data_IF_107532206283
#
_entry.id   IF_107532206283
#
_cell.length_a   1.000
_cell.length_b   1.000
_cell.length_c   1.000
_cell.angle_alpha   90.00
_cell.angle_beta   90.00
_cell.angle_gamma   90.00
#
_symmetry.space_group_name_H-M   'P 1'
#
loop_
_entity.id
_entity.type
_entity.pdbx_description
1 polymer ?
#
# COMPACT_ATOMS: atom_id res chain seq x y z
N UNK A 1 35.77 5.90 1.74
CA UNK A 1 34.75 5.40 1.52
C UNK A 1 34.15 5.21 0.21
N UNK A 2 34.05 3.98 -1.03
CA UNK A 2 33.62 4.01 -2.35
C UNK A 2 32.59 4.89 -2.52
N UNK A 3 31.87 5.50 -3.89
CA UNK A 3 30.37 5.71 -4.36
C UNK A 3 29.88 4.61 -3.90
N UNK A 4 29.62 3.64 -4.18
CA UNK A 4 28.87 2.73 -3.62
C UNK A 4 28.44 2.56 -2.49
N UNK A 5 29.39 2.24 -1.22
CA UNK A 5 29.28 2.73 0.01
C UNK A 5 28.86 3.45 0.42
N UNK A 6 29.05 5.10 -0.46
CA UNK A 6 27.78 6.53 0.21
C UNK A 6 26.59 6.42 -0.10
N UNK A 7 26.54 5.22 -1.36
CA UNK A 7 25.48 6.00 -2.10
C UNK A 7 23.96 4.58 -0.79
N UNK A 8 24.42 3.10 -0.91
CA UNK A 8 24.53 2.63 0.29
C UNK A 8 23.86 3.30 1.55
N UNK A 9 24.83 3.51 2.62
CA UNK A 9 24.97 4.16 3.74
C UNK A 9 23.63 5.58 3.60
N UNK A 10 23.80 6.42 2.27
CA UNK A 10 22.46 7.71 2.40
C UNK A 10 21.18 6.76 2.53
N UNK A 11 21.12 5.61 1.33
CA UNK A 11 19.62 5.00 1.29
C UNK A 11 19.23 4.64 2.73
N UNK A 12 20.26 3.84 3.38
CA UNK A 12 19.77 3.49 4.32
C UNK A 12 19.51 4.36 5.95
N UNK A 13 20.23 5.23 5.59
CA UNK A 13 20.08 6.67 6.47
C UNK A 13 18.42 7.36 6.49
N UNK A 14 18.34 7.44 5.26
CA UNK A 14 16.85 8.35 4.97
C UNK A 14 15.93 7.11 4.85
N UNK A 15 16.02 5.68 4.47
CA UNK A 15 14.68 4.72 5.09
C UNK A 15 14.81 4.57 6.33
N UNK A 16 16.03 4.46 6.83
CA UNK A 16 16.04 4.94 8.70
C UNK A 16 15.20 5.77 9.53
N UNK A 17 15.30 6.96 8.58
CA UNK A 17 15.17 8.06 9.42
C UNK A 17 13.23 8.49 9.02
N UNK A 18 13.07 8.16 7.75
CA UNK A 18 11.45 8.32 7.61
C UNK A 18 11.00 7.02 7.93
N UNK A 19 11.33 5.03 8.49
CA UNK A 19 10.78 4.57 9.28
C UNK A 19 10.65 4.47 10.67
N UNK A 20 11.54 5.55 11.30
CA UNK A 20 11.50 5.87 12.16
C UNK A 20 10.51 6.81 12.80
N UNK A 21 10.30 7.90 12.15
CA UNK A 21 9.47 9.14 11.46
C UNK A 21 8.26 8.62 11.41
N UNK A 22 7.75 7.72 10.82
CA UNK A 22 6.47 6.75 10.42
C UNK A 22 6.06 6.35 12.37
N UNK A 23 6.68 5.22 12.16
CA UNK A 23 6.98 4.60 13.64
C UNK A 23 6.43 5.25 14.68
N UNK A 24 7.05 6.90 14.70
CA UNK A 24 6.96 7.99 16.02
C UNK A 24 5.29 8.15 15.93
N UNK A 25 5.04 8.48 14.35
CA UNK A 25 3.78 8.88 14.40
C UNK A 25 2.44 7.82 14.78
N UNK A 26 2.70 6.84 14.22
CA UNK A 26 1.59 5.29 14.55
C UNK A 26 2.13 5.14 16.28
N UNK A 27 2.97 5.66 16.43
CA UNK A 27 3.36 5.13 18.28
C UNK A 27 2.42 6.60 18.68
N UNK A 28 1.96 7.45 18.35
CA UNK A 28 1.26 8.90 18.72
C UNK A 28 -0.15 8.19 18.63
N UNK A 29 -0.74 7.62 17.56
CA UNK A 29 -1.90 7.30 16.99
C UNK A 29 -2.71 6.47 17.88
N UNK A 30 -2.97 6.88 19.39
CA UNK A 30 -3.73 6.07 19.96
C UNK A 30 -5.16 6.20 20.23
N UNK A 31 -6.00 5.06 20.67
CA UNK A 31 -7.39 4.96 20.67
C UNK A 31 -8.13 5.77 19.12
N UNK A 32 -8.95 5.17 18.88
CA UNK A 32 -9.79 6.10 17.74
C UNK A 32 -10.08 6.69 17.05
N UNK A 33 -9.39 8.07 17.85
CA UNK A 33 -9.02 9.13 17.25
C UNK A 33 -7.44 9.27 16.66
N UNK A 34 -7.18 8.27 17.22
CA UNK A 34 -5.32 8.57 16.89
C UNK A 34 -5.23 8.66 15.13
N UNK A 35 -6.16 8.31 14.39
CA UNK A 35 -6.30 8.50 12.86
C UNK A 35 -6.16 9.42 12.57
N UNK A 36 -6.81 10.81 13.24
CA UNK A 36 -6.15 12.09 13.10
C UNK A 36 -5.29 12.60 13.09
N UNK A 37 -4.21 11.69 13.00
CA UNK A 37 -2.57 12.09 13.37
C UNK A 37 -1.81 11.45 12.05
N UNK A 38 -2.20 10.23 11.65
CA UNK A 38 -1.67 9.62 10.28
C UNK A 38 -2.60 9.69 8.97
N UNK A 39 -3.83 10.29 8.94
CA UNK A 39 -4.89 10.75 7.97
C UNK A 39 -4.19 11.61 6.74
N UNK A 40 -3.42 12.60 7.76
CA UNK A 40 -2.94 13.84 6.78
C UNK A 40 -1.49 13.36 6.29
N UNK A 41 -0.71 12.41 6.66
CA UNK A 41 0.02 11.40 5.95
C UNK A 41 0.01 10.56 4.93
N UNK A 42 -1.38 9.68 5.05
CA UNK A 42 -1.88 9.00 4.41
C UNK A 42 -2.73 10.01 2.63
N UNK A 43 -3.03 11.00 3.21
CA UNK A 43 -3.57 11.74 2.08
C UNK A 43 -2.38 11.95 1.03
N UNK A 44 -1.14 12.55 1.89
CA UNK A 44 0.09 13.03 1.32
C UNK A 44 0.86 11.79 0.48
N UNK A 45 0.75 10.70 1.09
CA UNK A 45 1.32 9.86 0.29
C UNK A 45 0.11 9.31 -1.07
N UNK A 46 -1.21 9.24 -0.75
CA UNK A 46 -2.05 9.27 -1.72
C UNK A 46 -1.95 10.10 -2.91
N UNK A 47 -1.91 11.76 -3.01
CA UNK A 47 -1.75 12.36 -3.81
C UNK A 47 -0.31 12.27 -4.50
N UNK A 48 0.86 11.86 -3.49
CA UNK A 48 2.33 12.05 -4.41
C UNK A 48 2.37 10.69 -5.23
N UNK A 49 1.70 9.08 -4.92
CA UNK A 49 1.26 8.43 -5.49
C UNK A 49 0.65 8.62 -6.90
N UNK A 50 -0.36 9.10 -6.50
CA UNK A 50 -0.70 9.55 -7.60
C UNK A 50 -0.13 10.42 -8.78
N UNK A 51 0.30 11.52 -8.59
CA UNK A 51 0.85 12.45 -9.18
C UNK A 51 2.33 11.50 -9.80
N UNK A 52 3.08 10.72 -8.96
CA UNK A 52 4.14 9.73 -9.61
C UNK A 52 3.54 8.42 -10.44
N UNK A 53 2.22 7.76 -10.36
CA UNK A 53 1.62 6.91 -11.23
C UNK A 53 1.13 7.87 -12.80
N UNK A 54 0.82 9.07 -12.04
CA UNK A 54 0.41 9.50 -13.39
C UNK A 54 1.72 9.99 -14.71
N UNK A 55 3.10 9.87 -13.91
CA UNK A 55 3.98 10.56 -14.71
C UNK A 55 4.72 9.30 -15.65
N UNK A 56 4.35 7.69 -14.80
CA UNK A 56 4.42 6.61 -15.37
C UNK A 56 3.24 6.37 -16.28
N UNK A 57 2.49 7.22 -17.12
CA UNK A 57 1.92 6.87 -17.79
C UNK A 57 2.18 6.64 -19.35
N UNK A 58 1.08 6.25 -20.64
CA UNK A 58 1.67 5.79 -21.18
C UNK A 58 2.24 6.98 -22.67
N UNK A 59 2.77 6.40 -23.57
CA UNK A 59 3.27 7.46 -24.41
C UNK A 59 2.27 7.27 -25.49
N UNK A 60 1.55 8.46 -26.48
CA UNK A 60 1.82 9.38 -26.29
C UNK A 60 1.07 9.87 -24.22
N UNK A 61 1.61 10.91 -23.98
CA UNK A 61 0.89 10.99 -22.49
C UNK A 61 -0.38 11.83 -22.50
N UNK A 62 -0.92 10.94 -21.82
CA UNK A 62 -2.45 11.37 -21.18
C UNK A 62 -2.63 12.40 -20.27
N UNK A 63 -3.83 13.15 -20.23
CA UNK A 63 -3.74 14.42 -19.41
C UNK A 63 -3.55 13.93 -18.08
N UNK A 64 -2.58 14.93 -16.49
CA UNK A 64 -2.80 14.38 -15.63
C UNK A 64 -3.95 14.67 -14.60
N UNK A 65 -4.92 15.88 -14.92
CA UNK A 65 -5.84 16.12 -13.87
C UNK A 65 -6.84 15.24 -13.49
N UNK A 66 -7.08 14.73 -14.15
CA UNK A 66 -8.53 13.15 -14.05
C UNK A 66 -7.64 12.24 -13.02
N UNK A 67 -6.65 12.01 -12.62
CA UNK A 67 -6.36 11.20 -11.51
C UNK A 67 -6.14 11.95 -9.96
N UNK A 68 -5.73 12.65 -10.37
CA UNK A 68 -5.71 14.14 -9.16
C UNK A 68 -6.99 14.47 -8.53
N UNK A 69 -8.13 14.18 -9.26
CA UNK A 69 -9.37 14.45 -8.95
C UNK A 69 -10.07 13.18 -8.98
N UNK A 70 -9.49 12.09 -9.10
CA UNK A 70 -9.87 10.97 -8.57
C UNK A 70 -9.45 10.47 -7.33
N UNK A 71 -8.21 10.85 -7.13
CA UNK A 71 -7.17 11.26 -5.50
C UNK A 71 -7.80 12.15 -4.93
N UNK A 72 -8.25 12.87 -5.08
CA UNK A 72 -9.13 14.31 -4.12
C UNK A 72 -10.31 13.53 -3.45
N UNK A 73 -11.13 12.95 -4.85
CA UNK A 73 -12.35 12.58 -4.37
C UNK A 73 -12.27 11.13 -3.03
N UNK A 74 -11.36 10.45 -3.30
CA UNK A 74 -11.25 9.08 -2.61
C UNK A 74 -10.87 9.77 -1.27
N UNK A 75 -9.80 10.46 -1.56
CA UNK A 75 -9.11 11.32 0.37
C UNK A 75 -10.53 12.07 0.57
N UNK A 76 -11.31 12.97 0.37
CA UNK A 76 -12.70 13.38 0.77
C UNK A 76 -13.03 12.05 1.54
N UNK A 77 -13.70 11.25 0.38
CA UNK A 77 -14.62 9.80 1.08
C UNK A 77 -14.26 8.92 2.34
N UNK A 78 -12.66 9.35 2.41
CA UNK A 78 -12.01 8.30 3.25
C UNK A 78 -11.49 9.14 4.49
N UNK A 79 -11.07 10.13 4.46
CA UNK A 79 -10.44 10.82 5.51
C UNK A 79 -11.78 12.44 5.85
N UNK A 80 -12.10 12.31 4.70
CA UNK A 80 -13.42 13.85 5.55
C UNK A 80 -14.21 13.13 6.80
N UNK A 81 -14.60 11.60 6.65
CA UNK A 81 -15.47 11.78 7.90
C UNK A 81 -14.45 11.41 9.24
N UNK A 82 -12.87 11.27 9.08
CA UNK A 82 -12.14 11.41 10.22
C UNK A 82 -12.42 12.45 11.34
N UNK A 83 -12.71 13.68 10.23
CA UNK A 83 -12.26 15.29 10.41
C UNK A 83 -13.71 15.90 11.18
N UNK A 84 -14.90 15.37 10.21
CA UNK A 84 -16.25 15.86 9.93
C UNK A 84 -16.93 14.48 10.38
N UNK A 85 -17.04 13.40 11.28
CA UNK A 85 -17.97 12.53 11.34
C UNK A 85 -19.62 12.84 11.34
N UNK A 86 -20.19 13.92 11.79
CA UNK A 86 -20.93 14.84 11.54
C UNK A 86 -21.75 14.91 10.59
N UNK A 87 -20.73 15.61 9.55
CA UNK A 87 -21.36 16.10 8.11
C UNK A 87 -21.41 14.91 7.31
N UNK A 88 -20.81 13.81 7.58
CA UNK A 88 -21.21 12.71 6.53
C UNK A 88 -21.97 11.81 7.00
N UNK A 89 -22.51 11.34 8.56
CA UNK A 89 -23.66 10.72 8.90
C UNK A 89 -25.24 11.66 8.81
N UNK A 90 -24.69 13.04 8.80
CA UNK A 90 -26.15 13.95 7.86
C UNK A 90 -26.47 13.75 6.14
N UNK A 91 -25.08 13.41 5.23
CA UNK A 91 -25.43 13.05 4.24
C UNK A 91 -25.49 11.49 4.38
N UNK A 92 -25.26 10.48 5.14
CA UNK A 92 -25.23 9.06 4.94
C UNK A 92 -25.99 8.59 5.94
N UNK A 93 -27.14 8.55 5.73
CA UNK A 93 -28.30 7.78 6.86
C UNK A 93 -28.49 6.67 6.92
N UNK A 94 -27.25 5.63 6.36
CA UNK A 94 -27.87 4.12 6.68
C UNK A 94 -27.26 3.75 8.15
N UNK A 95 -27.90 3.24 8.90
CA UNK A 95 -27.29 2.26 10.21
C UNK A 95 -25.92 3.19 10.33
N UNK A 96 -26.05 3.50 11.76
CA UNK A 96 -24.76 3.95 12.54
C UNK A 96 -23.78 3.14 12.77
N UNK A 97 -23.36 1.92 11.87
CA UNK A 97 -22.42 0.88 12.32
C UNK A 97 -21.81 1.75 10.96
N UNK A 98 -20.41 2.09 10.98
CA UNK A 98 -19.73 2.49 9.87
C UNK A 98 -19.51 1.52 8.70
N UNK A 99 -19.76 1.93 7.57
CA UNK A 99 -19.77 0.43 6.32
C UNK A 99 -18.65 -0.06 6.68
N UNK A 100 -18.14 -1.20 6.24
CA UNK A 100 -17.21 -2.37 6.95
C UNK A 100 -16.32 -1.74 5.87
N UNK A 101 -14.66 -1.73 6.54
CA UNK A 101 -13.60 -1.16 5.62
C UNK A 101 -13.71 -1.31 4.27
N UNK A 102 -13.90 -2.25 4.06
CA UNK A 102 -13.87 -3.42 2.81
C UNK A 102 -15.05 -2.45 1.82
N UNK A 103 -16.38 -2.19 2.25
CA UNK A 103 -17.43 -1.43 1.38
C UNK A 103 -16.75 -0.28 1.43
N UNK A 104 -16.53 0.64 2.23
CA UNK A 104 -16.00 2.02 2.13
C UNK A 104 -14.51 1.88 1.04
N UNK A 105 -14.08 0.94 1.17
CA UNK A 105 -12.62 0.47 -0.22
C UNK A 105 -13.15 0.50 -1.34
N UNK A 106 -14.62 -0.87 -1.67
CA UNK A 106 -14.97 -0.88 -2.77
C UNK A 106 -15.86 0.50 -3.52
N UNK A 107 -16.78 1.42 -2.66
CA UNK A 107 -17.57 2.77 -2.89
C UNK A 107 -16.43 3.62 -3.35
N UNK A 108 -15.07 3.59 -2.52
CA UNK A 108 -14.20 4.41 -2.90
C UNK A 108 -13.34 4.38 -4.50
N UNK A 109 -13.09 3.04 -4.60
CA UNK A 109 -13.12 2.20 -5.46
C UNK A 109 -13.74 2.48 -6.88
N UNK A 110 -15.10 2.20 -6.64
CA UNK A 110 -16.23 2.62 -7.60
C UNK A 110 -16.90 4.06 -8.04
N UNK A 111 -16.09 5.25 -6.96
CA UNK A 111 -16.58 6.52 -6.98
C UNK A 111 -15.08 7.21 -7.71
N UNK A 112 -14.57 7.03 -7.14
CA UNK A 112 -13.01 7.56 -7.83
C UNK A 112 -13.18 6.66 -9.22
N UNK A 113 -12.50 5.65 -9.65
CA UNK A 113 -13.05 5.26 -11.13
C UNK A 113 -13.97 5.87 -12.02
N UNK A 114 -15.21 6.00 -11.67
CA UNK A 114 -16.27 7.03 -12.30
C UNK A 114 -15.51 8.74 -12.39
N UNK A 115 -15.31 8.98 -11.04
CA UNK A 115 -14.85 10.27 -11.41
C UNK A 115 -13.52 10.51 -12.15
N UNK A 116 -12.73 9.54 -12.24
CA UNK A 116 -11.31 9.61 -13.15
C UNK A 116 -12.03 9.43 -14.26
N UNK A 117 -12.86 8.52 -15.08
CA UNK A 117 -13.22 8.56 -16.10
C UNK A 117 -14.22 9.33 -16.67
N UNK A 118 -14.83 9.95 -16.05
CA UNK A 118 -15.66 11.31 -16.66
C UNK A 118 -14.97 12.51 -16.77
N UNK A 119 -13.55 12.34 -15.91
CA UNK A 119 -12.55 13.66 -16.08
C UNK A 119 -11.66 13.32 -17.43
N UNK A 120 -12.06 11.82 -17.78
CA UNK A 120 -10.97 11.53 -18.86
C UNK A 120 -11.76 11.32 -20.29
N UNK A 121 -12.69 11.50 -20.13
CA UNK A 121 -14.03 11.39 -21.47
C UNK A 121 -13.65 12.14 -22.55
N UNK A 122 -12.76 13.22 -22.54
CA UNK A 122 -12.72 14.56 -23.46
C UNK A 122 -11.56 13.73 -24.53
N UNK A 123 -10.34 12.90 -23.66
CA UNK A 123 -9.31 12.83 -24.34
C UNK A 123 -9.07 11.18 -24.82
N UNK A 124 -10.87 10.83 -24.75
CA UNK A 124 -10.74 9.39 -25.27
C UNK A 124 -10.73 7.92 -24.47
N UNK A 125 -11.06 7.06 -24.84
CA UNK A 125 -10.98 5.69 -24.40
C UNK A 125 -10.09 5.04 -24.11
N UNK A 126 -8.69 5.44 -24.53
CA UNK A 126 -7.34 5.27 -24.33
C UNK A 126 -7.07 5.80 -22.94
N UNK A 127 -7.10 7.17 -23.11
CA UNK A 127 -6.87 8.31 -21.52
C UNK A 127 -7.76 7.53 -20.24
N UNK A 128 -9.30 7.10 -20.67
CA UNK A 128 -9.87 6.74 -19.58
C UNK A 128 -9.53 5.55 -18.63
N UNK A 129 -9.03 4.37 -19.78
CA UNK A 129 -8.47 3.27 -19.31
C UNK A 129 -6.91 3.58 -18.22
N UNK A 130 -6.18 4.50 -19.27
CA UNK A 130 -5.00 4.86 -18.27
C UNK A 130 -5.17 5.14 -17.34
N UNK A 131 -5.78 6.35 -17.51
CA UNK A 131 -6.46 7.07 -15.81
C UNK A 131 -6.87 6.07 -14.48
N UNK A 132 -7.92 5.59 -15.32
CA UNK A 132 -8.45 4.46 -13.99
C UNK A 132 -8.14 3.64 -13.60
N UNK A 133 -7.04 2.78 -14.48
CA UNK A 133 -6.20 1.66 -14.11
C UNK A 133 -5.35 2.52 -13.20
N UNK A 134 -4.01 3.14 -13.34
CA UNK A 134 -3.53 4.17 -12.66
C UNK A 134 -4.01 4.85 -11.05
N UNK A 135 -5.25 5.45 -11.50
CA UNK A 135 -5.99 5.66 -9.94
C UNK A 135 -6.55 4.37 -9.20
N UNK A 136 -7.14 3.42 -9.43
CA UNK A 136 -7.21 2.14 -8.96
C UNK A 136 -6.58 1.46 -8.56
N UNK A 137 -5.41 1.52 -9.20
CA UNK A 137 -3.89 0.85 -8.59
C UNK A 137 -3.19 1.55 -7.05
N UNK A 138 -3.54 3.07 -7.19
CA UNK A 138 -2.90 3.95 -6.29
C UNK A 138 -4.18 4.25 -4.84
N UNK A 139 -5.30 4.74 -5.19
CA UNK A 139 -5.67 5.70 -4.69
C UNK A 139 -6.33 4.69 -3.60
N UNK A 140 -7.69 3.92 -3.96
CA UNK A 140 -8.23 2.72 -3.30
C UNK A 140 -7.34 1.88 -1.87
N UNK A 141 -6.07 1.41 -2.44
CA UNK A 141 -5.40 0.62 -1.51
C UNK A 141 -4.44 1.35 -0.61
N UNK A 142 -4.22 2.48 -0.97
CA UNK A 142 -3.26 4.09 0.59
C UNK A 142 -4.39 4.27 1.07
N UNK A 143 -5.65 4.54 1.00
CA UNK A 143 -6.57 4.78 1.87
C UNK A 143 -7.25 3.04 2.56
N UNK A 144 -7.37 2.13 1.74
CA UNK A 144 -7.41 0.93 3.03
C UNK A 144 -7.07 1.12 3.95
N UNK A 145 -5.21 1.66 4.57
CA UNK A 145 -4.95 1.97 5.67
C UNK A 145 -5.67 2.61 6.69
N UNK A 146 -6.43 3.26 6.08
CA UNK A 146 -7.53 4.24 7.39
C UNK A 146 -8.92 3.33 7.68
N UNK A 147 -9.24 2.04 7.00
CA UNK A 147 -9.84 0.87 7.11
C UNK A 147 -9.38 0.29 8.26
N UNK A 148 -7.90 -0.11 7.51
CA UNK A 148 -6.92 -1.68 8.66
C UNK A 148 -6.95 -0.41 9.79
N UNK A 149 -6.61 0.80 10.05
CA UNK A 149 -6.60 1.23 11.37
C UNK A 149 -8.12 1.12 12.23
N UNK A 150 -9.41 1.96 11.31
CA UNK A 150 -10.82 1.45 11.95
C UNK A 150 -10.94 0.27 12.55
N UNK A 151 -10.64 -0.81 11.94
CA UNK A 151 -10.72 -2.49 12.20
C UNK A 151 -10.00 -2.63 13.15
N UNK A 152 -8.61 -2.41 12.87
CA UNK A 152 -7.12 -3.35 13.97
C UNK A 152 -6.82 -2.48 14.71
N UNK A 153 -7.12 -1.37 14.63
CA UNK A 153 -6.21 -0.30 15.50
C UNK A 153 -5.25 -0.10 15.04
N UNK A 154 -4.49 0.85 15.70
CA UNK A 154 -2.72 0.97 15.51
C UNK A 154 -2.01 -0.75 15.17
N UNK A 155 -2.85 -1.30 15.84
CA UNK A 155 -1.65 -2.96 16.09
C UNK A 155 -1.95 -3.58 14.39
N UNK A 156 -3.40 -3.41 14.17
CA UNK A 156 -2.98 -3.56 12.87
C UNK A 156 -2.23 -2.87 11.45
N UNK A 157 -2.34 -1.82 11.78
CA UNK A 157 -1.16 -0.88 10.58
C UNK A 157 0.39 -1.70 10.83
N UNK A 158 0.50 -1.75 12.30
CA UNK A 158 2.07 -2.13 12.39
C UNK A 158 2.23 -3.51 11.85
N UNK A 159 1.22 -4.70 12.35
CA UNK A 159 1.08 -5.76 11.54
C UNK A 159 1.33 -6.07 10.22
N UNK A 160 0.32 -5.19 9.43
CA UNK A 160 0.74 -4.68 8.17
C UNK A 160 2.36 -4.65 7.27
N UNK A 161 2.66 -3.12 8.34
CA UNK A 161 4.20 -3.26 8.16
C UNK A 161 5.00 -4.21 8.13
N UNK A 162 4.91 -4.99 9.24
CA UNK A 162 6.08 -6.51 9.80
C UNK A 162 5.68 -7.34 8.88
N UNK A 163 4.50 -7.62 8.10
CA UNK A 163 4.02 -8.79 7.36
C UNK A 163 5.01 -8.23 6.06
N UNK A 164 4.95 -7.02 5.67
CA UNK A 164 5.21 -6.89 4.48
C UNK A 164 6.94 -6.78 4.41
N UNK A 165 7.04 -5.89 5.06
CA UNK A 165 8.93 -5.72 5.31
C UNK A 165 9.99 -6.44 5.86
N UNK A 166 9.18 -7.28 6.78
CA UNK A 166 9.84 -8.53 7.22
C UNK A 166 9.87 -9.30 6.03
N UNK A 167 9.20 -9.83 5.13
CA UNK A 167 8.94 -10.40 3.78
C UNK A 167 10.11 -9.94 3.00
N UNK A 168 10.27 -8.73 2.76
CA UNK A 168 11.14 -8.31 1.90
C UNK A 168 13.08 -8.03 2.43
N UNK A 169 12.68 -8.01 3.26
CA UNK A 169 13.85 -8.18 4.35
C UNK A 169 14.67 -9.81 4.12
N UNK A 170 13.49 -10.22 4.15
CA UNK A 170 13.71 -11.87 4.10
C UNK A 170 14.13 -12.64 2.58
N UNK A 171 13.23 -12.21 1.72
CA UNK A 171 13.73 -11.96 0.13
C UNK A 171 14.60 -11.51 -0.40
N UNK A 172 14.92 -10.05 0.48
CA UNK A 172 16.27 -9.69 -0.36
C UNK A 172 17.61 -10.57 0.10
N UNK A 173 17.74 -11.19 1.64
CA UNK A 173 18.81 -12.13 1.90
C UNK A 173 18.85 -13.25 1.93
N UNK A 174 18.05 -14.36 1.94
CA UNK A 174 17.63 -15.39 0.98
C UNK A 174 17.86 -15.39 -0.62
N UNK A 175 17.42 -14.55 -0.93
CA UNK A 175 17.79 -14.15 -2.64
C UNK A 175 18.74 -14.17 -3.16
N UNK A 176 20.08 -13.12 -2.17
CA UNK A 176 20.91 -12.95 -2.46
C UNK A 176 22.02 -14.06 -1.98
N UNK A 177 21.59 -14.56 -1.11
CA UNK A 177 22.50 -15.56 -0.51
C UNK A 177 22.75 -17.10 -1.16
N UNK A 178 21.21 -17.66 -1.49
CA UNK A 178 21.82 -18.86 -2.20
C UNK A 178 20.35 -18.73 -3.94
N UNK A 179 19.95 -17.49 -3.98
CA UNK A 179 19.50 -17.37 -5.08
C UNK A 179 19.72 -17.07 -6.72
N UNK A 180 19.57 -18.29 -7.67
CA UNK A 180 20.00 -18.40 -8.80
C UNK A 180 19.48 -18.31 -10.32
N UNK A 181 17.92 -18.73 -9.64
CA UNK A 181 16.96 -18.47 -10.76
C UNK A 181 15.73 -17.50 -10.49
N UNK A 182 15.67 -16.77 -11.72
CA UNK A 182 14.72 -15.41 -11.38
C UNK A 182 13.40 -15.70 -12.15
N UNK A 183 12.46 -15.15 -11.49
CA UNK A 183 11.16 -15.74 -12.38
C UNK A 183 10.76 -14.72 -13.45
N UNK A 184 11.29 -13.14 -12.67
CA UNK A 184 10.89 -11.92 -13.20
C UNK A 184 11.90 -10.84 -13.79
N UNK A 185 12.81 -11.63 -14.99
CA UNK A 185 13.49 -11.08 -15.10
C UNK A 185 13.46 -9.98 -16.23
N UNK A 186 12.38 -9.67 -16.59
CA UNK A 186 11.94 -8.39 -17.58
C UNK A 186 11.40 -7.24 -16.10
N UNK A 187 10.87 -7.56 -15.66
CA UNK A 187 10.28 -6.33 -14.15
C UNK A 187 11.12 -6.37 -13.48
N UNK A 188 11.80 -7.29 -12.81
CA UNK A 188 12.53 -7.67 -11.73
C UNK A 188 13.66 -8.32 -11.67
N UNK A 189 14.74 -8.15 -12.34
CA UNK A 189 16.30 -8.77 -11.91
C UNK A 189 16.74 -8.85 -10.91
N UNK A 190 16.83 -8.91 -10.13
CA UNK A 190 17.01 -8.90 -8.60
C UNK A 190 15.96 -9.97 -7.81
N UNK A 191 14.69 -9.84 -8.03
CA UNK A 191 13.87 -11.01 -7.72
C UNK A 191 14.19 -12.33 -7.97
N UNK A 192 14.34 -13.62 -6.86
CA UNK A 192 15.15 -14.97 -7.68
C UNK A 192 13.76 -15.74 -7.05
N UNK A 193 14.06 -16.97 -7.09
CA UNK A 193 12.70 -18.08 -6.57
C UNK A 193 13.08 -18.14 -5.00
N UNK A 194 14.49 -18.28 -4.74
CA UNK A 194 14.79 -18.38 -3.36
C UNK A 194 14.19 -16.94 -2.32
N UNK A 195 14.23 -16.27 -3.06
CA UNK A 195 14.00 -14.80 -2.17
C UNK A 195 12.20 -14.57 -2.22
N UNK A 196 11.62 -15.25 -3.43
CA UNK A 196 10.15 -15.29 -3.42
C UNK A 196 9.85 -16.25 -1.62
N UNK A 197 10.52 -17.82 -1.83
CA UNK A 197 10.26 -18.51 -1.34
C UNK A 197 10.32 -18.01 0.52
N UNK A 198 12.11 -17.25 0.53
CA UNK A 198 12.01 -17.08 1.64
C UNK A 198 11.22 -15.79 2.49
N UNK A 199 10.63 -15.09 1.61
CA UNK A 199 9.66 -13.93 1.59
C UNK A 199 8.43 -14.41 2.38
N UNK A 200 7.71 -15.39 1.72
CA UNK A 200 6.67 -16.60 1.89
C UNK A 200 7.14 -16.78 3.52
N UNK A 201 7.86 -17.18 3.75
CA UNK A 201 8.19 -18.16 4.93
C UNK A 201 8.23 -17.18 5.99
N UNK A 202 8.69 -15.96 5.40
CA UNK A 202 9.48 -14.87 6.78
C UNK A 202 7.69 -14.40 6.83
N UNK A 203 6.72 -13.88 5.88
CA UNK A 203 5.93 -13.56 6.25
C UNK A 203 4.84 -14.32 7.27
N UNK A 204 4.62 -15.78 6.64
CA UNK A 204 3.99 -16.98 7.59
C UNK A 204 4.27 -16.37 9.12
N UNK A 205 5.58 -16.31 9.20
CA UNK A 205 5.96 -16.59 10.91
C UNK A 205 6.01 -15.08 11.42
N UNK A 206 5.94 -14.14 10.66
CA UNK A 206 5.83 -12.50 11.28
C UNK A 206 4.66 -12.95 11.57
N UNK A 207 3.42 -13.37 10.77
CA UNK A 207 1.93 -13.59 10.87
C UNK A 207 1.57 -14.06 12.41
N UNK A 208 2.54 -15.42 12.43
CA UNK A 208 2.52 -16.28 13.55
C UNK A 208 3.28 -15.64 15.08
N UNK A 209 4.22 -14.95 14.47
CA UNK A 209 4.56 -13.79 15.70
C UNK A 209 3.74 -12.71 15.96
N UNK A 210 2.83 -11.77 15.40
CA UNK A 210 1.81 -10.69 15.17
C UNK A 210 0.86 -11.00 15.96
N UNK A 211 0.29 -12.52 15.80
CA UNK A 211 -1.08 -13.31 16.56
C UNK A 211 -0.66 -13.64 17.80
N UNK A 212 0.35 -14.06 18.47
CA UNK A 212 1.41 -14.55 19.77
C UNK A 212 1.31 -13.16 20.19
N UNK A 213 2.01 -12.26 19.59
CA UNK A 213 2.12 -11.12 20.14
C UNK A 213 1.30 -10.01 20.50
N UNK A 214 -0.03 -10.39 20.49
CA UNK A 214 -1.50 -9.56 20.54
C UNK A 214 -1.20 -8.18 19.39
N UNK A 215 -0.56 -8.58 18.51
CA UNK A 215 -0.78 -6.95 17.07
C UNK A 215 -2.11 -7.55 16.28
N UNK A 216 -2.44 -9.03 16.44
CA UNK A 216 -3.28 -9.46 15.79
C UNK A 216 -4.13 -10.45 16.73
N UNK A 217 -5.98 -9.99 16.33
CA UNK A 217 -6.54 -11.02 17.22
C UNK A 217 -6.46 -12.15 16.84
N UNK A 218 -6.36 -13.79 17.58
CA UNK A 218 -6.45 -14.86 17.04
C UNK A 218 -7.20 -15.13 16.22
N UNK A 219 -6.70 -15.98 15.04
CA UNK A 219 -7.65 -15.90 14.05
C UNK A 219 -8.69 -17.54 13.84
N UNK A 220 -10.14 -17.44 13.34
CA UNK A 220 -11.28 -18.54 13.69
C UNK A 220 -10.44 -20.15 13.71
N UNK A 221 -9.57 -19.72 12.60
CA UNK A 221 -8.71 -21.42 12.19
C UNK A 221 -7.80 -21.42 13.16
N UNK A 222 -7.73 -20.71 13.93
CA UNK A 222 -6.25 -21.01 14.44
C UNK A 222 -5.25 -20.82 13.83
N UNK A 223 -3.79 -21.76 14.65
CA UNK A 223 -2.88 -21.50 13.53
C UNK A 223 -2.61 -21.84 12.03
N UNK A 224 -3.77 -22.33 11.36
CA UNK A 224 -4.87 -22.60 9.85
C UNK A 224 -4.41 -21.08 9.62
N UNK A 225 -5.44 -20.50 10.13
CA UNK A 225 -6.10 -19.18 9.91
C UNK A 225 -4.29 -18.15 10.06
N UNK A 226 -3.52 -18.74 11.15
CA UNK A 226 -2.56 -17.62 10.99
C UNK A 226 -1.61 -17.52 9.94
N UNK A 227 -1.19 -19.11 9.54
CA UNK A 227 -0.49 -19.35 8.23
C UNK A 227 -1.42 -18.59 7.11
N UNK A 228 -2.31 -18.79 6.67
CA UNK A 228 -3.31 -18.25 5.44
C UNK A 228 -3.17 -16.99 5.66
N UNK A 229 -3.41 -15.79 6.80
CA UNK A 229 -3.13 -14.72 6.50
C UNK A 229 -1.38 -14.28 6.15
N UNK A 230 -0.77 -14.81 6.66
CA UNK A 230 0.73 -14.55 6.54
C UNK A 230 0.90 -14.95 4.85
N UNK A 231 0.71 -16.09 4.24
CA UNK A 231 0.65 -16.61 3.05
C UNK A 231 -0.03 -15.43 2.30
N UNK A 232 -1.46 -15.14 2.47
CA UNK A 232 -2.25 -14.21 1.36
C UNK A 232 -1.71 -12.76 1.60
N UNK A 233 -1.09 -12.10 2.71
CA UNK A 233 -0.61 -10.41 2.67
C UNK A 233 0.78 -10.97 2.06
N UNK A 234 1.40 -11.51 1.99
CA UNK A 234 3.04 -11.35 1.39
C UNK A 234 3.17 -11.41 0.12
N UNK A 235 2.20 -12.74 -0.34
CA UNK A 235 2.07 -13.02 -1.59
C UNK A 235 1.31 -11.14 -2.60
N UNK A 236 0.22 -10.63 -1.93
CA UNK A 236 -0.38 -9.66 -2.21
C UNK A 236 1.11 -8.47 -1.89
N UNK A 237 1.59 -8.09 -1.14
CA UNK A 237 2.88 -7.76 -0.92
C UNK A 237 3.89 -7.50 -2.14
N UNK A 238 4.46 -8.95 -2.56
CA UNK A 238 5.12 -9.30 -3.45
C UNK A 238 4.69 -9.25 -4.69
N UNK A 239 3.58 -8.78 -4.88
CA UNK A 239 2.50 -8.99 -5.90
C UNK A 239 2.65 -6.98 -6.25
N UNK A 240 2.46 -6.51 -5.19
CA UNK A 240 2.56 -4.84 -5.45
C UNK A 240 3.77 -4.76 -5.72
N UNK A 241 4.96 -4.78 -5.08
CA UNK A 241 6.29 -4.26 -5.43
C UNK A 241 6.60 -4.66 -7.36
N UNK A 242 5.75 -5.99 -7.66
CA UNK A 242 6.00 -6.48 -8.73
C UNK A 242 5.23 -5.38 -10.18
N UNK A 243 4.04 -5.20 -9.79
CA UNK A 243 3.18 -3.98 -10.41
C UNK A 243 3.92 -2.96 -10.64
N UNK A 244 4.31 -2.17 -9.61
CA UNK A 244 4.88 -1.17 -9.33
C UNK A 244 6.15 -1.01 -10.68
N UNK A 245 7.15 -1.97 -10.33
CA UNK A 245 8.40 -2.61 -11.00
C UNK A 245 8.32 -2.34 -12.54
N UNK A 246 6.78 -3.29 -12.90
CA UNK A 246 6.49 -3.48 -14.43
C UNK A 246 5.83 -1.92 -14.73
N UNK A 247 5.00 -1.64 -13.63
CA UNK A 247 4.97 -0.10 -14.85
C UNK A 247 6.10 1.10 -14.46
N UNK A 248 7.04 1.08 -13.77
CA UNK A 248 8.12 1.63 -14.05
C UNK A 248 9.58 1.23 -15.42
N UNK A 249 9.14 0.39 -15.41
CA UNK A 249 9.92 -0.41 -16.68
C UNK A 249 8.66 -0.15 -18.47
N UNK A 250 7.79 -0.09 -17.94
CA UNK A 250 6.84 0.55 -19.26
C UNK A 250 7.26 1.98 -19.70
N UNK A 251 7.62 2.62 -17.97
CA UNK A 251 7.34 3.99 -18.75
C UNK A 251 9.07 4.40 -18.85
N UNK A 252 9.95 3.33 -19.00
CA UNK A 252 11.34 3.44 -18.95
C UNK A 252 12.24 4.13 -17.89
N UNK A 253 11.57 4.10 -16.61
CA UNK A 253 12.44 4.80 -15.21
C UNK A 253 12.31 3.32 -14.01
N UNK A 254 13.53 3.94 -13.60
CA UNK A 254 14.06 2.74 -12.72
C UNK A 254 13.37 2.85 -11.18
N UNK A 255 13.26 4.38 -10.45
CA UNK A 255 12.31 4.74 -9.38
C UNK A 255 11.26 5.82 -9.51
N UNK A 256 10.05 5.79 -9.16
CA UNK A 256 8.88 6.55 -9.61
C UNK A 256 8.68 8.22 -9.29
N UNK A 257 9.97 8.37 -8.51
CA UNK A 257 10.31 9.72 -7.90
C UNK A 257 11.74 10.34 -7.40
N UNK A 258 11.81 11.29 -6.84
CA UNK A 258 12.63 11.11 -6.72
C UNK A 258 12.69 12.30 -4.97
N UNK A 259 11.48 12.03 -4.39
CA UNK A 259 10.96 12.94 -3.11
C UNK A 259 11.74 12.30 -1.97
N UNK A 260 12.32 10.81 -2.02
CA UNK A 260 13.03 10.32 -0.79
C UNK A 260 14.71 10.25 -1.13
N UNK A 261 14.73 10.98 -2.36
CA UNK A 261 16.49 10.89 -2.83
C UNK A 261 16.59 9.57 -3.25
N UNK A 262 18.37 8.72 -2.73
CA UNK A 262 18.86 7.48 -2.78
C UNK A 262 17.36 6.78 -2.91
N UNK A 263 16.23 6.63 -1.85
CA UNK A 263 15.41 5.61 -1.49
C UNK A 263 14.03 5.61 -2.45
N UNK A 264 14.03 6.96 -3.49
CA UNK A 264 13.27 6.84 -4.66
C UNK A 264 11.85 7.87 -4.50
N UNK A 265 10.48 7.76 -4.84
CA UNK A 265 9.38 8.12 -4.81
C UNK A 265 9.12 7.61 -3.77
N UNK A 266 7.79 8.30 -3.31
CA UNK A 266 6.32 7.87 -2.65
C UNK A 266 5.65 5.97 -2.85
N UNK A 267 5.83 6.24 -4.41
CA UNK A 267 4.89 4.27 -4.90
C UNK A 267 6.25 3.59 -4.48
N UNK A 268 7.57 4.19 -4.20
CA UNK A 268 8.99 2.64 -4.11
C UNK A 268 9.05 2.78 -2.58
N UNK A 269 8.15 3.21 -1.96
CA UNK A 269 7.64 3.17 -0.47
C UNK A 269 6.75 2.45 0.27
N UNK A 270 5.54 2.62 -1.17
CA UNK A 270 4.30 2.18 -0.53
C UNK A 270 4.38 1.02 -1.37
N UNK A 271 4.89 0.46 -2.41
CA UNK A 271 4.75 -0.32 -3.22
C UNK A 271 3.91 -1.80 -2.82
N UNK A 272 4.81 -1.96 -1.85
CA UNK A 272 4.54 -3.33 -1.21
C UNK A 272 2.95 -3.48 -0.37
N UNK A 273 2.11 -2.34 0.00
CA UNK A 273 1.43 -1.88 0.61
C UNK A 273 0.13 -1.99 -0.05
N UNK A 274 0.49 -1.26 -1.90
CA UNK A 274 -0.77 -1.19 -2.23
C UNK A 274 -1.68 -2.49 -2.60
N UNK A 275 -0.72 -3.77 -1.99
CA UNK A 275 -1.41 -4.87 -2.80
C UNK A 275 -1.84 -5.40 -1.32
N UNK A 276 -1.09 -5.59 0.24
CA UNK A 276 -1.47 -6.21 1.46
C UNK A 276 -2.01 -5.41 2.13
N UNK A 277 -2.25 -4.46 1.82
CA UNK A 277 -3.18 -3.65 2.66
C UNK A 277 -4.92 -3.82 2.41
N UNK A 278 -5.42 -4.23 1.24
CA UNK A 278 -6.58 -4.38 0.52
C UNK A 278 -6.52 -6.24 0.96
N UNK A 279 -5.32 -6.49 0.98
CA UNK A 279 -5.56 -8.45 1.25
C UNK A 279 -5.33 -8.48 2.96
N UNK A 280 -5.03 -7.70 3.64
CA UNK A 280 -5.38 -7.75 4.78
C UNK A 280 -6.72 -7.29 5.44
N UNK A 281 -7.50 -6.47 4.73
CA UNK A 281 -8.53 -6.40 5.41
C UNK A 281 -9.63 -7.69 4.61
N UNK A 282 -9.03 -7.80 3.56
CA UNK A 282 -10.36 -9.02 3.14
C UNK A 282 -9.97 -10.35 4.50
N UNK A 283 -8.32 -10.57 4.50
CA UNK A 283 -8.59 -11.75 5.38
C UNK A 283 -8.98 -11.35 6.39
N UNK A 284 -9.03 -10.06 7.36
CA UNK A 284 -9.60 -9.64 8.19
C UNK A 284 -11.19 -10.54 8.18
N UNK A 285 -12.01 -9.73 7.42
CA UNK A 285 -13.17 -10.58 7.21
C UNK A 285 -13.49 -11.41 7.29
N UNK A 286 -12.56 -12.44 6.78
CA UNK A 286 -12.51 -14.03 6.29
C UNK A 286 -12.16 -15.03 7.71
N UNK A 287 -11.44 -14.20 8.56
CA UNK A 287 -10.23 -15.25 8.96
C UNK A 287 -10.28 -14.49 10.62
N UNK A 288 -10.59 -13.59 11.27
CA UNK A 288 -10.36 -12.79 11.82
C UNK A 288 -11.63 -12.37 12.80
N UNK A 289 -11.86 -12.15 14.42
CA UNK A 289 -13.44 -12.02 14.75
C UNK A 289 -13.75 -11.12 14.95
#
# INVERSE_FOLDING_TARGET
>A
MSPRAAKILKRTLVGGSLATALGLLIAQAEGPEGIRILAPVLALFTLGGAIEAARMGPRPPVSFPPILLGALAGILLVVGPVYCPDCFASCWPVDQSPPSALLMLGLCAGLVAVITALASLPQGVAAVRANCLRTLWVVPPLLALVGIFSELGRSGLIALIVLSKVGDVAGYYVGSAIGKRHPFPRLSPGKTWAGCVGSLLAGIIASVSCIRGGLLPEPHLGLVGAVLIGALVNLASQAGDLLESAFKRHAGVKDSGVLFGPSGGVLDLVDSLLLSAPALLLVQLLLLP
#
